data_IF_263972729264
#
_entry.id   IF_263972729264
#
_cell.length_a   1.000
_cell.length_b   1.000
_cell.length_c   1.000
_cell.angle_alpha   90.00
_cell.angle_beta   90.00
_cell.angle_gamma   90.00
#
_symmetry.space_group_name_H-M   'P 1'
#
loop_
_entity.id
_entity.type
_entity.pdbx_description
1 polymer ?
#
# COMPACT_ATOMS: atom_id res chain seq x y z
N UNK A 1 -89.59 7.26 30.30
CA UNK A 1 -87.98 7.19 30.60
C UNK A 1 -87.22 6.64 28.51
N UNK A 2 -86.65 7.51 28.53
CA UNK A 2 -85.89 7.17 27.11
C UNK A 2 -85.23 6.27 27.21
N UNK A 3 -84.73 5.53 26.09
CA UNK A 3 -83.86 4.77 25.40
C UNK A 3 -84.24 4.10 24.32
N UNK A 4 -83.54 3.73 22.71
CA UNK A 4 -82.73 4.57 22.92
C UNK A 4 -82.40 3.83 21.04
N UNK A 5 -82.12 4.05 19.93
CA UNK A 5 -82.06 3.21 19.10
C UNK A 5 -81.28 3.27 18.93
N UNK A 6 -81.23 2.04 18.00
CA UNK A 6 -79.76 1.11 17.71
C UNK A 6 -80.38 1.12 16.32
N UNK A 7 -79.54 2.07 15.18
CA UNK A 7 -79.44 2.24 14.00
C UNK A 7 -78.51 0.40 13.40
N UNK A 8 -79.60 -0.31 12.73
CA UNK A 8 -79.35 -1.29 11.59
C UNK A 8 -78.17 -0.32 10.74
N UNK A 9 -76.82 -1.03 10.98
CA UNK A 9 -75.86 -0.39 10.12
C UNK A 9 -75.31 -1.63 9.21
N UNK A 10 -76.62 -1.19 7.98
CA UNK A 10 -76.25 -1.79 6.37
C UNK A 10 -74.90 -2.44 6.15
N UNK A 11 -74.54 -3.29 5.87
CA UNK A 11 -72.97 -3.40 4.83
C UNK A 11 -74.00 -3.60 3.90
N UNK A 12 -73.50 -2.96 3.12
CA UNK A 12 -73.36 -2.60 1.44
C UNK A 12 -71.96 -3.51 1.07
N UNK A 13 -72.56 -4.89 1.15
CA UNK A 13 -71.42 -5.79 0.34
C UNK A 13 -71.74 -5.61 -0.56
N UNK A 14 -71.14 -5.52 -1.86
CA UNK A 14 -71.15 -4.75 -3.37
C UNK A 14 -70.73 -6.17 -3.72
N UNK A 15 -71.86 -6.75 -3.94
CA UNK A 15 -71.36 -7.93 -4.99
C UNK A 15 -70.94 -7.99 -6.56
N UNK A 16 -69.51 -7.28 -6.77
CA UNK A 16 -69.65 -7.16 -7.43
C UNK A 16 -69.21 -8.58 -8.86
N UNK A 17 -70.00 -8.50 -9.53
CA UNK A 17 -69.70 -9.30 -10.62
C UNK A 17 -69.27 -9.57 -11.84
N UNK A 18 -68.05 -9.42 -11.53
CA UNK A 18 -67.06 -9.12 -12.72
C UNK A 18 -67.63 -9.98 -14.01
N UNK A 19 -67.71 -9.87 -14.97
CA UNK A 19 -68.03 -10.89 -15.94
C UNK A 19 -66.57 -11.45 -16.29
N UNK A 20 -67.11 -12.81 -15.83
CA UNK A 20 -65.91 -13.51 -16.64
C UNK A 20 -64.36 -13.15 -17.53
N UNK A 21 -65.12 -12.40 -18.96
CA UNK A 21 -65.05 -11.91 -20.18
C UNK A 21 -64.19 -10.62 -20.14
N UNK A 22 -64.59 -10.09 -18.85
CA UNK A 22 -63.54 -8.73 -18.53
C UNK A 22 -62.29 -8.96 -18.21
N UNK A 23 -62.33 -9.87 -17.05
CA UNK A 23 -61.31 -10.62 -16.59
C UNK A 23 -60.26 -11.55 -17.72
N UNK A 24 -60.85 -12.44 -18.15
CA UNK A 24 -60.03 -12.59 -19.43
C UNK A 24 -59.56 -11.61 -20.60
N UNK A 25 -60.14 -10.51 -20.74
CA UNK A 25 -59.76 -9.46 -21.95
C UNK A 25 -58.83 -8.89 -20.99
N UNK A 26 -58.49 -8.42 -19.38
CA UNK A 26 -57.81 -7.99 -18.64
C UNK A 26 -56.33 -8.51 -18.71
N UNK A 27 -56.38 -10.09 -18.85
CA UNK A 27 -55.87 -10.77 -18.33
C UNK A 27 -54.55 -10.85 -19.78
N UNK A 28 -55.51 -11.24 -21.16
CA UNK A 28 -55.11 -11.01 -22.27
C UNK A 28 -54.29 -9.95 -22.58
N UNK A 29 -54.88 -8.45 -22.22
CA UNK A 29 -54.08 -7.41 -22.59
C UNK A 29 -53.19 -7.19 -22.01
N UNK A 30 -52.73 -7.63 -20.49
CA UNK A 30 -51.34 -7.57 -19.54
C UNK A 30 -50.27 -8.58 -20.34
N UNK A 31 -51.31 -9.77 -20.88
CA UNK A 31 -49.90 -10.81 -21.45
C UNK A 31 -49.56 -9.90 -23.01
N UNK A 32 -50.71 -9.60 -23.59
CA UNK A 32 -49.46 -8.73 -24.75
C UNK A 32 -48.67 -7.65 -24.05
N UNK A 33 -49.08 -6.81 -23.24
CA UNK A 33 -47.83 -5.84 -22.85
C UNK A 33 -46.75 -6.24 -22.50
N UNK A 34 -46.70 -7.57 -21.93
CA UNK A 34 -45.35 -8.46 -20.99
C UNK A 34 -44.73 -8.64 -22.56
N UNK A 35 -45.22 -9.51 -23.45
CA UNK A 35 -45.05 -9.89 -24.57
C UNK A 35 -44.34 -9.16 -25.47
N UNK A 36 -45.16 -8.08 -25.36
CA UNK A 36 -44.20 -6.65 -26.14
C UNK A 36 -43.09 -6.22 -25.74
N UNK A 37 -43.13 -6.14 -24.31
CA UNK A 37 -42.22 -5.42 -23.16
C UNK A 37 -40.58 -6.52 -23.11
N UNK A 38 -41.05 -7.46 -23.23
CA UNK A 38 -40.25 -8.84 -23.26
C UNK A 38 -39.37 -8.18 -24.72
N UNK A 39 -40.28 -8.27 -25.58
CA UNK A 39 -39.34 -8.22 -26.91
C UNK A 39 -38.89 -7.21 -27.41
N UNK A 40 -38.85 -5.60 -26.86
CA UNK A 40 -38.51 -4.54 -26.58
C UNK A 40 -37.03 -4.64 -26.09
N UNK A 41 -36.88 -5.08 -24.95
CA UNK A 41 -35.89 -5.21 -24.08
C UNK A 41 -35.05 -6.22 -24.65
N UNK A 42 -36.04 -7.31 -25.00
CA UNK A 42 -34.27 -8.45 -25.72
C UNK A 42 -33.56 -7.68 -27.24
N UNK A 43 -34.50 -6.96 -27.50
CA UNK A 43 -34.04 -6.02 -28.31
C UNK A 43 -32.78 -5.72 -28.33
N UNK A 44 -32.89 -4.55 -27.19
CA UNK A 44 -32.04 -3.18 -26.40
C UNK A 44 -31.11 -4.61 -25.47
N UNK A 45 -30.94 -5.16 -25.28
CA UNK A 45 -30.00 -6.33 -24.68
C UNK A 45 -29.21 -7.25 -25.26
N UNK A 46 -29.34 -6.97 -26.79
CA UNK A 46 -27.91 -7.57 -27.56
C UNK A 46 -26.84 -7.13 -27.33
N UNK A 47 -25.92 -7.70 -27.51
CA UNK A 47 -24.42 -7.48 -27.06
C UNK A 47 -23.83 -5.93 -28.13
N UNK A 48 -24.34 -6.22 -29.36
CA UNK A 48 -24.27 -5.19 -30.15
C UNK A 48 -24.91 -3.97 -29.79
N UNK A 49 -26.03 -3.63 -29.36
CA UNK A 49 -26.40 -2.68 -28.33
C UNK A 49 -25.48 -2.01 -27.75
N UNK A 50 -25.23 -3.06 -26.45
CA UNK A 50 -23.83 -2.95 -25.41
C UNK A 50 -23.19 -2.31 -26.06
N UNK A 51 -22.08 -2.49 -27.18
CA UNK A 51 -21.40 -2.15 -27.50
C UNK A 51 -21.31 -0.82 -28.21
N UNK A 52 -22.27 0.13 -28.07
CA UNK A 52 -22.63 1.33 -28.44
C UNK A 52 -22.36 2.31 -27.41
N UNK A 53 -22.41 1.72 -26.01
CA UNK A 53 -21.78 2.23 -24.79
C UNK A 53 -20.13 2.40 -25.05
N UNK A 54 -19.43 2.98 -24.88
CA UNK A 54 -17.80 2.85 -25.29
C UNK A 54 -17.50 2.64 -23.61
N UNK A 55 -18.10 3.19 -22.55
CA UNK A 55 -17.80 2.50 -21.31
C UNK A 55 -17.42 1.64 -21.04
N UNK A 56 -17.97 0.80 -21.73
CA UNK A 56 -17.79 -0.86 -21.77
C UNK A 56 -17.50 -1.58 -22.52
N UNK A 57 -17.10 -0.93 -23.68
CA UNK A 57 -16.23 -1.77 -24.57
C UNK A 57 -14.80 -2.34 -24.10
N UNK A 58 -14.10 -2.13 -23.36
CA UNK A 58 -12.93 -2.85 -22.97
C UNK A 58 -13.65 -4.45 -22.55
N UNK A 59 -14.89 -4.36 -21.57
CA UNK A 59 -15.46 -5.64 -20.89
C UNK A 59 -16.15 -6.18 -22.03
N UNK A 60 -17.29 -5.44 -23.65
CA UNK A 60 -17.07 -6.28 -24.25
C UNK A 60 -16.11 -7.03 -25.32
N UNK A 61 -14.88 -6.48 -25.91
CA UNK A 61 -13.94 -6.87 -26.06
C UNK A 61 -13.19 -8.12 -25.76
N UNK A 62 -13.42 -8.36 -24.18
CA UNK A 62 -12.45 -9.42 -23.18
C UNK A 62 -13.82 -10.00 -23.33
N UNK A 63 -14.91 -9.84 -23.63
CA UNK A 63 -16.42 -10.71 -23.26
C UNK A 63 -16.34 -11.95 -24.48
N UNK A 64 -15.89 -10.98 -26.03
CA UNK A 64 -15.78 -11.90 -27.25
C UNK A 64 -15.18 -13.02 -27.42
N UNK A 65 -13.75 -13.11 -26.32
CA UNK A 65 -12.55 -13.82 -26.41
C UNK A 65 -13.37 -15.40 -25.29
N UNK A 66 -14.63 -15.06 -24.85
CA UNK A 66 -14.54 -16.00 -23.77
C UNK A 66 -15.68 -17.21 -24.28
N UNK A 67 -16.00 -18.24 -23.73
CA UNK A 67 -16.39 -19.54 -24.19
C UNK A 67 -17.92 -19.01 -24.05
N UNK A 68 -18.32 -18.38 -22.98
CA UNK A 68 -19.36 -17.96 -22.96
C UNK A 68 -19.98 -17.15 -24.52
N UNK A 69 -19.45 -16.59 -25.02
CA UNK A 69 -19.60 -15.40 -25.97
C UNK A 69 -19.89 -16.72 -27.35
N UNK A 70 -18.60 -17.65 -27.48
CA UNK A 70 -19.03 -18.58 -28.55
C UNK A 70 -20.45 -19.51 -28.37
N UNK A 71 -20.91 -19.84 -27.24
CA UNK A 71 -22.24 -20.63 -26.89
C UNK A 71 -23.17 -19.58 -26.80
N UNK A 72 -23.33 -18.16 -27.09
CA UNK A 72 -24.30 -17.37 -27.35
C UNK A 72 -24.66 -16.52 -26.62
N UNK A 73 -24.15 -17.02 -25.45
CA UNK A 73 -24.76 -16.23 -24.06
C UNK A 73 -24.43 -14.85 -24.04
N UNK A 74 -26.10 -14.12 -23.69
CA UNK A 74 -25.97 -12.67 -23.72
C UNK A 74 -25.69 -12.09 -22.51
N UNK A 75 -25.14 -10.89 -22.25
CA UNK A 75 -24.90 -10.18 -21.00
C UNK A 75 -25.94 -10.06 -19.92
N UNK A 76 -26.54 -9.66 -20.39
CA UNK A 76 -28.12 -9.95 -19.11
C UNK A 76 -28.01 -11.40 -18.50
N UNK A 77 -27.79 -12.14 -19.08
CA UNK A 77 -28.29 -14.11 -18.67
C UNK A 77 -26.76 -13.86 -17.45
N UNK A 78 -25.98 -12.98 -17.15
CA UNK A 78 -24.93 -12.99 -16.16
C UNK A 78 -25.40 -11.96 -15.17
N UNK A 79 -25.46 -11.08 -15.58
CA UNK A 79 -25.62 -9.50 -15.50
C UNK A 79 -27.13 -9.49 -14.93
N UNK A 80 -27.84 -9.71 -14.39
CA UNK A 80 -29.01 -9.86 -14.10
C UNK A 80 -29.53 -10.69 -12.89
N UNK A 81 -30.33 -10.73 -11.81
CA UNK A 81 -31.04 -11.92 -11.05
C UNK A 81 -31.89 -12.83 -12.04
N UNK A 82 -31.94 -13.89 -11.75
CA UNK A 82 -33.17 -14.55 -12.23
C UNK A 82 -34.86 -14.08 -12.11
N UNK A 83 -35.15 -13.81 -13.07
CA UNK A 83 -36.43 -13.71 -13.03
C UNK A 83 -37.49 -12.83 -13.74
N UNK A 84 -38.28 -12.77 -14.29
CA UNK A 84 -38.75 -12.01 -14.86
C UNK A 84 -38.99 -10.66 -14.41
N UNK A 85 -38.87 -10.56 -13.68
CA UNK A 85 -39.63 -9.07 -12.87
C UNK A 85 -37.91 -8.73 -12.11
N UNK A 86 -36.80 -9.23 -12.15
CA UNK A 86 -35.52 -8.37 -11.83
C UNK A 86 -35.12 -8.16 -13.23
N UNK A 87 -35.47 -8.95 -14.57
CA UNK A 87 -34.80 -8.52 -15.89
C UNK A 87 -35.81 -6.79 -16.16
N UNK A 88 -37.12 -7.27 -15.82
CA UNK A 88 -37.66 -5.49 -15.83
C UNK A 88 -37.08 -4.31 -15.23
N UNK A 89 -36.63 -4.74 -14.40
CA UNK A 89 -35.54 -3.31 -13.02
C UNK A 89 -34.74 -3.22 -13.80
N UNK A 90 -34.41 -4.83 -14.40
CA UNK A 90 -32.50 -4.05 -14.69
C UNK A 90 -32.97 -3.40 -16.14
N UNK A 91 -33.73 -3.32 -16.72
CA UNK A 91 -34.13 -2.79 -18.00
C UNK A 91 -34.18 -1.30 -17.52
N UNK A 92 -34.97 -1.11 -16.45
CA UNK A 92 -35.32 0.69 -15.71
C UNK A 92 -33.82 1.48 -15.42
N UNK A 93 -32.83 0.53 -14.80
CA UNK A 93 -31.87 0.82 -13.84
C UNK A 93 -30.77 0.85 -15.29
N UNK A 94 -30.87 0.51 -16.20
CA UNK A 94 -30.02 0.95 -17.69
C UNK A 94 -30.21 2.42 -17.64
N UNK A 95 -31.62 2.99 -17.73
CA UNK A 95 -31.52 4.90 -17.83
C UNK A 95 -30.94 5.61 -16.69
N UNK A 96 -31.03 4.94 -15.50
CA UNK A 96 -30.66 5.07 -14.35
C UNK A 96 -28.85 5.42 -14.78
N UNK A 97 -28.37 4.24 -15.40
CA UNK A 97 -26.75 4.44 -15.14
C UNK A 97 -26.87 5.70 -16.73
N UNK A 98 -27.46 5.54 -17.70
CA UNK A 98 -27.50 6.76 -18.70
C UNK A 98 -27.21 8.00 -18.12
N UNK A 99 -28.07 8.39 -16.61
CA UNK A 99 -28.33 9.56 -15.69
C UNK A 99 -26.54 9.41 -15.22
N UNK A 100 -26.66 8.72 -14.16
CA UNK A 100 -25.78 8.78 -13.76
C UNK A 100 -24.39 8.78 -14.47
N UNK A 101 -23.68 8.26 -15.55
CA UNK A 101 -23.16 8.84 -16.84
C UNK A 101 -23.25 9.68 -17.10
N UNK A 102 -24.39 10.27 -18.05
CA UNK A 102 -24.21 11.72 -18.02
C UNK A 102 -24.09 12.90 -16.84
N UNK A 103 -24.19 12.58 -15.74
CA UNK A 103 -24.11 13.22 -14.68
C UNK A 103 -22.84 13.53 -14.13
N UNK A 104 -21.90 12.15 -14.58
CA UNK A 104 -20.85 12.11 -13.79
C UNK A 104 -20.66 12.08 -12.64
N UNK A 105 -21.70 11.62 -11.62
CA UNK A 105 -22.13 11.41 -10.77
C UNK A 105 -21.64 9.67 -10.02
N UNK A 106 -21.23 8.45 -10.75
CA UNK A 106 -21.08 7.63 -10.83
C UNK A 106 -19.66 7.29 -10.36
N UNK A 107 -19.59 5.87 -9.44
CA UNK A 107 -17.87 5.68 -8.72
C UNK A 107 -16.92 4.73 -9.61
N UNK A 108 -16.25 5.22 -9.68
CA UNK A 108 -15.10 4.16 -10.38
C UNK A 108 -14.01 3.24 -9.54
N UNK A 109 -13.64 2.23 -9.90
CA UNK A 109 -14.03 1.52 -10.93
C UNK A 109 -15.10 1.17 -11.36
N UNK A 110 -15.97 1.13 -12.22
CA UNK A 110 -17.61 0.38 -12.44
C UNK A 110 -17.47 -0.69 -12.34
N UNK A 111 -18.04 -1.56 -11.14
CA UNK A 111 -18.16 -3.14 -10.92
C UNK A 111 -19.34 -3.35 -10.39
N UNK A 112 -19.63 -4.52 -10.63
CA UNK A 112 -20.82 -5.25 -10.64
C UNK A 112 -20.59 -6.98 -10.11
N UNK A 113 -21.98 -7.10 -9.36
CA UNK A 113 -21.36 -7.92 -8.38
C UNK A 113 -23.00 -8.88 -9.15
N UNK A 114 -21.51 -10.07 -9.72
CA UNK A 114 -22.81 -11.50 -10.19
C UNK A 114 -22.68 -12.38 -9.00
N UNK A 115 -24.05 -13.21 -8.58
CA UNK A 115 -23.92 -14.18 -7.92
C UNK A 115 -23.97 -15.97 -8.70
N UNK A 116 -23.88 -16.30 -7.47
CA UNK A 116 -23.27 -17.92 -8.08
C UNK A 116 -24.42 -18.49 -8.25
N UNK A 117 -25.73 -17.81 -7.59
CA UNK A 117 -26.73 -18.26 -8.38
C UNK A 117 -27.13 -18.25 -9.86
N UNK A 118 -26.63 -16.99 -10.33
CA UNK A 118 -26.66 -16.95 -11.72
C UNK A 118 -26.44 -17.83 -13.10
N UNK A 119 -24.94 -18.55 -12.25
CA UNK A 119 -24.07 -19.31 -12.89
C UNK A 119 -24.88 -20.92 -12.53
N UNK A 120 -25.56 -21.37 -12.08
CA UNK A 120 -26.06 -22.39 -11.36
C UNK A 120 -27.74 -22.29 -12.25
N UNK A 121 -27.84 -21.38 -13.05
CA UNK A 121 -28.62 -21.17 -14.28
C UNK A 121 -28.79 -22.31 -15.57
N UNK A 122 -26.91 -22.29 -15.59
CA UNK A 122 -26.49 -23.16 -16.75
C UNK A 122 -25.60 -24.03 -16.38
N UNK A 123 -25.41 -23.95 -15.28
CA UNK A 123 -24.17 -24.93 -14.10
C UNK A 123 -25.16 -25.72 -13.10
N UNK A 124 -25.25 -26.70 -13.69
CA UNK A 124 -26.41 -26.44 -12.87
C UNK A 124 -25.78 -27.53 -11.40
N UNK A 125 -26.36 -27.82 -10.20
CA UNK A 125 -25.37 -27.89 -8.82
C UNK A 125 -25.15 -29.14 -8.87
N UNK A 126 -26.26 -29.95 -9.35
CA UNK A 126 -25.97 -31.49 -9.88
C UNK A 126 -24.27 -31.94 -10.61
N UNK A 127 -24.29 -31.10 -11.19
CA UNK A 127 -23.15 -31.33 -12.13
C UNK A 127 -21.48 -30.64 -11.53
N UNK A 128 -22.16 -29.60 -10.93
CA UNK A 128 -20.59 -29.26 -10.37
C UNK A 128 -20.63 -29.04 -8.52
N UNK A 129 -21.18 -29.64 -7.89
CA UNK A 129 -21.47 -29.42 -6.57
C UNK A 129 -20.56 -31.04 -6.18
N UNK A 130 -20.00 -31.70 -6.93
CA UNK A 130 -18.77 -32.73 -6.90
C UNK A 130 -17.85 -32.66 -6.67
N UNK A 131 -17.07 -33.55 -6.38
CA UNK A 131 -15.46 -33.85 -6.81
C UNK A 131 -14.81 -33.68 -8.03
N UNK A 132 -14.15 -32.49 -8.42
CA UNK A 132 -13.94 -31.94 -9.33
C UNK A 132 -12.36 -31.71 -9.80
N UNK A 133 -12.14 -32.72 -10.71
CA UNK A 133 -10.21 -33.00 -10.70
C UNK A 133 -10.52 -32.07 -11.87
N UNK A 134 -9.41 -31.51 -12.01
CA UNK A 134 -8.71 -30.35 -13.42
C UNK A 134 -7.04 -30.37 -13.25
N UNK A 135 -6.49 -31.20 -13.96
CA UNK A 135 -5.30 -31.56 -13.93
C UNK A 135 -4.81 -32.27 -13.01
N UNK A 136 -3.97 -32.06 -11.77
CA UNK A 136 -3.85 -32.76 -10.79
C UNK A 136 -4.37 -31.99 -9.55
N UNK A 137 -5.09 -31.08 -9.51
CA UNK A 137 -5.80 -30.54 -8.52
C UNK A 137 -7.53 -30.89 -8.49
N UNK A 138 -7.46 -31.81 -7.33
CA UNK A 138 -8.98 -31.56 -6.60
C UNK A 138 -9.71 -30.47 -6.07
N UNK A 139 -11.44 -30.21 -6.46
CA UNK A 139 -11.58 -29.43 -5.26
C UNK A 139 -13.08 -29.79 -5.38
N UNK A 140 -13.49 -29.42 -4.30
CA UNK A 140 -14.77 -29.78 -3.81
C UNK A 140 -15.60 -28.82 -3.68
N UNK A 141 -16.74 -28.42 -4.67
CA UNK A 141 -17.60 -27.17 -4.90
C UNK A 141 -18.36 -27.04 -3.95
N UNK A 142 -19.05 -28.03 -3.50
CA UNK A 142 -20.00 -28.32 -2.49
C UNK A 142 -19.77 -27.86 -0.99
N UNK A 143 -18.46 -27.92 -0.45
CA UNK A 143 -18.09 -27.24 0.52
C UNK A 143 -17.85 -26.41 0.87
N UNK A 144 -16.94 -25.79 -0.67
CA UNK A 144 -16.95 -24.25 -0.71
C UNK A 144 -18.26 -23.32 -0.69
N UNK A 145 -18.84 -24.39 -2.01
CA UNK A 145 -20.32 -23.22 -1.34
C UNK A 145 -21.19 -22.86 -0.40
N UNK A 146 -20.95 -24.14 0.53
CA UNK A 146 -21.58 -24.06 1.83
C UNK A 146 -20.97 -23.27 2.62
N UNK A 147 -19.57 -23.31 3.00
CA UNK A 147 -18.93 -21.65 3.55
C UNK A 147 -18.91 -20.62 2.79
N UNK A 148 -19.83 -20.66 1.96
CA UNK A 148 -20.55 -19.08 1.04
C UNK A 148 -19.35 -18.55 0.18
N UNK A 149 -18.34 -19.01 -0.56
CA UNK A 149 -17.42 -18.83 -1.58
C UNK A 149 -18.58 -18.60 -2.16
N UNK A 150 -17.79 -17.44 -3.52
CA UNK A 150 -18.98 -17.44 -4.59
C UNK A 150 -17.93 -17.89 -5.57
N UNK A 151 -18.35 -18.44 -7.24
CA UNK A 151 -18.17 -18.70 -7.97
C UNK A 151 -16.95 -18.07 -8.68
N UNK A 152 -17.14 -16.53 -8.70
CA UNK A 152 -16.53 -16.03 -9.04
C UNK A 152 -15.05 -15.64 -8.23
N UNK A 153 -14.94 -16.16 -6.82
CA UNK A 153 -14.20 -15.82 -6.12
C UNK A 153 -12.81 -16.58 -6.60
N UNK A 154 -13.11 -17.74 -7.30
CA UNK A 154 -11.83 -18.69 -8.19
C UNK A 154 -12.09 -18.31 -9.51
N UNK A 155 -12.98 -18.16 -10.40
CA UNK A 155 -13.94 -18.08 -11.42
C UNK A 155 -13.64 -16.81 -12.21
N UNK A 156 -12.92 -15.60 -11.89
CA UNK A 156 -13.00 -14.07 -11.56
C UNK A 156 -12.52 -14.13 -13.90
N UNK A 157 -11.64 -14.74 -14.06
CA UNK A 157 -11.44 -14.22 -15.17
C UNK A 157 -12.00 -14.96 -16.53
N UNK A 158 -13.20 -15.73 -16.13
CA UNK A 158 -14.33 -16.94 -16.86
C UNK A 158 -14.60 -15.87 -18.10
N UNK A 159 -15.30 -14.95 -17.80
CA UNK A 159 -15.89 -13.92 -18.68
C UNK A 159 -15.19 -12.31 -19.44
N UNK A 160 -14.48 -12.18 -18.47
CA UNK A 160 -13.77 -10.97 -19.12
C UNK A 160 -12.03 -10.82 -18.44
N UNK A 161 -11.44 -11.76 -19.47
CA UNK A 161 -9.78 -11.83 -19.44
C UNK A 161 -9.42 -10.28 -19.34
N UNK A 162 -8.38 -10.74 -18.21
CA UNK A 162 -7.34 -9.02 -18.50
C UNK A 162 -7.74 -7.81 -18.18
N UNK A 163 -9.23 -8.13 -17.39
CA UNK A 163 -9.65 -6.71 -17.01
C UNK A 163 -8.63 -5.88 -15.48
N UNK A 164 -9.46 -4.97 -15.42
CA UNK A 164 -8.96 -4.63 -14.10
C UNK A 164 -9.25 -5.60 -12.60
N UNK A 165 -10.53 -5.58 -12.97
CA UNK A 165 -11.30 -6.84 -11.72
C UNK A 165 -10.64 -7.93 -11.79
N UNK A 166 -10.29 -8.59 -13.14
CA UNK A 166 -9.88 -9.88 -12.58
C UNK A 166 -8.48 -9.28 -12.18
N UNK A 167 -7.45 -8.30 -11.97
CA UNK A 167 -6.27 -8.17 -12.10
C UNK A 167 -6.38 -8.38 -9.87
N UNK A 168 -7.29 -7.39 -9.49
CA UNK A 168 -7.49 -7.45 -8.50
C UNK A 168 -8.08 -8.48 -7.82
N UNK A 169 -8.71 -9.51 -8.54
CA UNK A 169 -9.32 -10.75 -8.20
C UNK A 169 -8.00 -12.11 -8.50
N UNK A 170 -7.19 -11.85 -9.60
CA UNK A 170 -6.16 -13.08 -9.51
C UNK A 170 -5.32 -12.94 -8.07
N UNK A 171 -5.44 -12.81 -7.29
CA UNK A 171 -4.82 -13.65 -5.99
C UNK A 171 -6.01 -14.59 -5.24
N UNK A 172 -7.15 -14.60 -5.73
CA UNK A 172 -8.59 -15.43 -5.64
C UNK A 172 -8.41 -17.15 -5.57
N UNK A 173 -7.92 -17.06 -6.95
CA UNK A 173 -7.67 -18.28 -7.93
C UNK A 173 -6.49 -19.18 -7.43
N UNK A 174 -5.08 -18.55 -6.31
CA UNK A 174 -4.22 -19.38 -6.21
C UNK A 174 -4.50 -19.92 -4.78
N UNK A 175 -3.71 -21.07 -4.40
CA UNK A 175 -3.90 -21.53 -3.17
C UNK A 175 -3.93 -20.62 -1.61
N UNK A 176 -3.70 -19.69 -1.74
CA UNK A 176 -3.92 -18.73 -0.40
C UNK A 176 -5.44 -18.77 -0.34
N UNK A 177 -6.28 -18.83 -1.29
CA UNK A 177 -8.01 -18.95 -0.65
C UNK A 177 -7.67 -20.30 -0.21
N UNK A 178 -7.62 -21.38 -0.64
CA UNK A 178 -7.82 -22.62 0.22
C UNK A 178 -7.37 -22.65 1.55
N UNK A 179 -5.90 -21.82 1.76
CA UNK A 179 -5.05 -21.90 3.01
C UNK A 179 -5.69 -21.35 4.08
N UNK A 180 -6.53 -20.45 3.79
CA UNK A 180 -7.72 -19.84 5.00
C UNK A 180 -8.05 -20.87 5.80
N UNK A 181 -8.60 -22.37 4.93
CA UNK A 181 -9.23 -23.41 6.13
C UNK A 181 -8.31 -24.21 5.72
N UNK A 182 -7.76 -24.73 4.88
CA UNK A 182 -6.77 -25.95 5.06
C UNK A 182 -5.22 -25.83 5.88
N UNK A 183 -5.18 -25.39 6.81
CA UNK A 183 -4.34 -24.98 7.73
C UNK A 183 -3.66 -25.90 8.74
N UNK A 184 -4.42 -26.92 8.89
CA UNK A 184 -3.94 -28.08 9.84
C UNK A 184 -4.93 -28.15 11.30
N UNK A 185 -5.33 -26.95 10.86
CA UNK A 185 -6.48 -26.39 12.32
C UNK A 185 -7.45 -26.64 12.39
N UNK A 186 -8.14 -26.28 11.14
CA UNK A 186 -9.51 -26.45 10.57
C UNK A 186 -9.79 -27.57 9.66
N UNK A 187 -9.05 -27.39 8.60
CA UNK A 187 -8.73 -28.51 7.58
C UNK A 187 -7.82 -28.78 7.68
N UNK A 188 -7.54 -30.51 7.24
CA UNK A 188 -6.28 -30.72 7.21
C UNK A 188 -5.46 -30.14 5.55
N UNK A 189 -3.98 -29.90 6.02
CA UNK A 189 -3.11 -29.11 5.30
C UNK A 189 -2.53 -29.85 4.24
N UNK A 190 -2.60 -31.21 4.47
CA UNK A 190 -1.68 -32.08 3.79
C UNK A 190 -1.98 -31.58 2.24
N UNK A 191 -0.87 -31.67 1.54
CA UNK A 191 -0.89 -31.25 -0.26
C UNK A 191 -1.95 -32.11 -1.16
N UNK A 192 -1.67 -33.58 -0.73
CA UNK A 192 -2.57 -35.03 -1.15
C UNK A 192 -4.03 -34.64 -1.48
N UNK A 193 -4.73 -33.87 0.04
CA UNK A 193 -5.88 -33.43 -0.12
C UNK A 193 -6.35 -32.65 -1.47
N UNK A 194 -5.63 -31.94 -2.28
CA UNK A 194 -6.11 -31.29 -3.35
C UNK A 194 -4.74 -31.88 -4.69
N UNK A 195 -3.83 -32.15 -4.71
CA UNK A 195 -2.89 -32.52 -5.72
C UNK A 195 -2.81 -34.32 -5.69
N UNK A 196 -3.87 -34.89 -6.49
CA UNK A 196 -3.97 -36.19 -6.90
C UNK A 196 -2.44 -36.55 -7.41
N UNK A 197 -1.23 -36.09 -7.42
CA UNK A 197 -0.71 -36.77 -7.79
C UNK A 197 1.08 -35.84 -7.36
N UNK A 198 2.41 -35.73 -7.81
CA UNK A 198 3.39 -34.97 -7.23
C UNK A 198 3.28 -33.90 -7.55
N UNK A 199 3.27 -32.76 -6.71
CA UNK A 199 3.63 -31.53 -7.15
C UNK A 199 5.33 -31.00 -7.71
N UNK A 200 4.90 -30.68 -9.00
CA UNK A 200 6.23 -30.67 -9.37
C UNK A 200 7.57 -29.35 -8.99
N UNK A 201 8.21 -30.08 -8.65
CA UNK A 201 9.19 -28.93 -7.75
C UNK A 201 9.44 -27.84 -8.58
N UNK A 202 9.18 -27.18 -9.97
CA UNK A 202 8.69 -25.37 -9.91
C UNK A 202 7.72 -25.30 -9.86
N UNK A 203 6.61 -26.10 -9.11
CA UNK A 203 5.29 -25.09 -8.91
C UNK A 203 5.35 -23.99 -7.69
N UNK A 204 5.15 -22.94 -8.28
CA UNK A 204 4.89 -21.58 -7.54
C UNK A 204 4.89 -21.95 -5.98
N UNK A 205 5.87 -21.50 -5.22
CA UNK A 205 5.19 -21.72 -3.47
C UNK A 205 4.74 -20.47 -3.69
N UNK A 206 2.85 -20.92 -3.24
CA UNK A 206 2.32 -19.18 -3.31
C UNK A 206 2.64 -19.29 -1.99
N UNK A 207 3.05 -18.05 -1.62
CA UNK A 207 2.72 -16.77 0.05
C UNK A 207 1.92 -16.05 -0.25
N UNK A 208 0.94 -16.80 0.77
CA UNK A 208 -0.37 -16.22 0.91
C UNK A 208 -0.02 -14.78 1.63
N UNK A 209 -0.39 -13.66 0.69
CA UNK A 209 -0.36 -12.44 0.96
C UNK A 209 -1.50 -11.94 1.16
N UNK A 210 -2.31 -11.55 2.59
CA UNK A 210 -3.36 -11.11 2.93
C UNK A 210 -3.27 -9.66 3.09
N UNK A 211 -3.94 -8.73 2.46
CA UNK A 211 -3.62 -7.81 2.61
C UNK A 211 -4.90 -7.45 3.47
N UNK A 212 -5.53 -7.27 4.72
CA UNK A 212 -6.56 -7.18 5.75
C UNK A 212 -6.41 -5.22 5.90
N UNK A 213 -7.38 -4.93 6.28
CA UNK A 213 -7.74 -3.71 6.41
C UNK A 213 -8.32 -4.12 8.57
N UNK A 214 -7.75 -2.86 9.21
CA UNK A 214 -8.46 -3.28 10.76
C UNK A 214 -9.57 -3.19 10.58
N UNK A 215 -10.79 -2.58 10.38
CA UNK A 215 -12.02 -2.71 9.96
C UNK A 215 -13.07 -3.83 9.77
N UNK A 216 -12.15 -4.62 9.42
CA UNK A 216 -12.62 -5.83 9.03
C UNK A 216 -12.27 -6.95 9.70
N UNK A 217 -11.20 -6.33 10.75
CA UNK A 217 -11.40 -7.67 12.43
C UNK A 217 -12.46 -7.52 13.15
N UNK A 218 -12.71 -5.78 13.91
CA UNK A 218 -13.40 -5.43 14.55
C UNK A 218 -14.67 -5.74 14.29
N UNK A 219 -15.09 -6.73 13.01
CA UNK A 219 -16.54 -7.07 12.54
C UNK A 219 -16.65 -8.24 13.63
N UNK A 220 -15.87 -8.94 14.25
CA UNK A 220 -16.05 -9.91 15.20
C UNK A 220 -14.59 -10.36 16.08
N UNK A 221 -13.72 -9.38 16.50
CA UNK A 221 -13.11 -9.02 17.52
C UNK A 221 -13.15 -7.84 18.23
N UNK A 222 -14.21 -7.67 19.19
CA UNK A 222 -14.24 -6.36 19.65
C UNK A 222 -13.09 -6.15 21.12
N UNK A 223 -12.13 -6.96 21.56
CA UNK A 223 -11.10 -6.48 22.44
C UNK A 223 -9.99 -6.24 22.24
N UNK A 224 -9.62 -5.39 22.82
CA UNK A 224 -8.04 -4.84 22.44
C UNK A 224 -6.89 -6.04 22.46
N UNK A 225 -7.35 -6.88 23.80
CA UNK A 225 -6.10 -8.45 24.08
C UNK A 225 -6.29 -9.10 22.50
N UNK A 226 -7.47 -8.50 21.72
CA UNK A 226 -7.68 -10.50 20.30
C UNK A 226 -6.52 -9.27 19.62
N UNK A 227 -6.06 -8.21 19.22
CA UNK A 227 -5.13 -7.62 18.52
C UNK A 227 -3.78 -7.78 19.14
N UNK A 228 -3.46 -8.14 20.47
CA UNK A 228 -2.34 -8.31 20.61
C UNK A 228 -1.56 -9.94 20.53
N UNK A 229 -2.44 -11.04 20.71
CA UNK A 229 -2.27 -12.34 20.13
C UNK A 229 -1.70 -12.62 18.85
N UNK A 230 -2.80 -11.64 18.14
CA UNK A 230 -2.38 -11.87 17.02
C UNK A 230 -1.02 -10.91 16.16
N UNK A 231 -1.04 -9.53 16.79
CA UNK A 231 0.01 -8.63 16.21
C UNK A 231 1.48 -9.45 17.27
N UNK A 232 1.11 -10.23 18.04
CA UNK A 232 2.28 -10.75 19.21
C UNK A 232 2.74 -9.55 20.22
N UNK A 233 2.03 -8.39 20.30
CA UNK A 233 1.74 -7.69 21.34
C UNK A 233 2.33 -6.02 20.45
N UNK A 234 2.52 -6.15 18.96
CA UNK A 234 2.70 -4.72 18.40
C UNK A 234 1.69 -3.77 18.30
N UNK A 235 1.69 -3.15 19.02
CA UNK A 235 0.77 -1.64 18.70
C UNK A 235 0.01 -1.34 17.76
N UNK A 236 -1.36 -1.59 17.02
CA UNK A 236 -1.91 -1.21 16.07
C UNK A 236 -3.28 0.10 15.94
N UNK A 237 -2.84 1.04 15.11
CA UNK A 237 -1.84 1.86 14.54
C UNK A 237 -0.50 1.80 15.32
N UNK A 238 0.43 1.88 14.38
CA UNK A 238 1.97 2.07 14.77
C UNK A 238 1.85 3.15 15.83
N UNK A 239 2.46 3.59 17.03
CA UNK A 239 2.41 4.76 17.46
C UNK A 239 2.85 5.67 17.04
N UNK A 240 2.65 6.81 17.55
CA UNK A 240 3.35 8.11 16.97
C UNK A 240 5.08 8.43 16.58
N UNK A 241 5.42 7.46 17.64
CA UNK A 241 7.41 7.58 17.93
C UNK A 241 7.88 6.66 17.15
N UNK A 242 6.76 5.98 16.75
CA UNK A 242 7.22 4.21 15.96
C UNK A 242 8.47 4.78 15.29
N UNK A 243 9.04 5.72 14.53
CA UNK A 243 10.40 5.79 13.90
C UNK A 243 11.26 6.06 14.81
N UNK A 244 10.98 6.21 15.58
CA UNK A 244 12.42 6.34 17.15
C UNK A 244 12.26 5.06 17.91
N UNK A 245 11.08 4.43 17.96
CA UNK A 245 10.95 2.93 19.08
C UNK A 245 10.87 1.86 18.17
N UNK A 246 11.01 1.67 16.72
CA UNK A 246 11.08 0.77 16.25
C UNK A 246 12.16 -0.49 16.50
N UNK A 247 13.26 0.35 16.36
CA UNK A 247 14.55 -0.32 15.78
C UNK A 247 14.73 -0.88 17.27
N UNK A 248 14.81 -0.48 18.58
CA UNK A 248 14.74 -1.37 19.41
C UNK A 248 13.75 -2.86 19.44
N UNK A 249 12.61 -3.20 18.90
CA UNK A 249 11.86 -3.54 19.08
C UNK A 249 12.10 -4.48 18.32
N UNK A 250 12.43 -4.83 16.84
CA UNK A 250 13.64 -5.48 15.91
C UNK A 250 14.67 -5.95 16.50
N UNK A 251 15.50 -5.83 17.24
CA UNK A 251 16.80 -5.93 17.68
C UNK A 251 15.79 -6.99 19.21
N UNK A 252 14.76 -7.09 19.54
CA UNK A 252 14.62 -7.63 20.66
C UNK A 252 13.85 -9.28 19.75
N UNK A 253 13.09 -8.74 19.01
CA UNK A 253 11.83 -9.68 18.65
C UNK A 253 12.31 -10.12 16.93
N UNK A 254 13.40 -9.62 16.77
CA UNK A 254 13.80 -10.05 14.72
C UNK A 254 12.90 -9.56 14.26
N UNK A 255 13.30 -9.56 12.59
CA UNK A 255 12.92 -8.56 11.64
C UNK A 255 11.21 -9.79 11.54
N UNK A 256 11.69 -11.26 11.74
CA UNK A 256 10.71 -12.00 11.34
C UNK A 256 9.00 -11.19 12.32
N UNK A 257 9.31 -10.80 13.35
CA UNK A 257 7.79 -9.85 13.56
C UNK A 257 7.38 -9.17 12.96
N UNK A 258 7.81 -8.75 11.70
CA UNK A 258 7.41 -7.51 10.70
C UNK A 258 7.29 -8.66 9.57
N UNK A 259 7.94 -9.50 8.76
CA UNK A 259 7.61 -10.07 7.93
C UNK A 259 6.43 -11.08 7.92
N UNK A 260 5.80 -11.44 9.11
CA UNK A 260 4.79 -11.70 9.04
C UNK A 260 3.71 -11.42 8.43
N UNK A 261 3.43 -9.60 8.90
CA UNK A 261 2.42 -9.09 7.94
C UNK A 261 2.94 -8.03 6.67
N UNK A 262 4.41 -7.76 6.74
CA UNK A 262 5.10 -7.23 5.44
C UNK A 262 6.12 -8.28 5.13
N UNK A 263 5.38 -8.42 3.90
CA UNK A 263 6.01 -9.42 3.42
C UNK A 263 7.73 -9.44 2.99
N UNK A 264 8.48 -10.85 3.14
CA UNK A 264 9.55 -10.83 3.02
C UNK A 264 10.20 -10.19 1.59
N UNK A 265 9.11 -10.25 0.51
CA UNK A 265 9.35 -9.97 -0.95
C UNK A 265 8.99 -8.36 -0.95
N UNK A 266 8.67 -7.60 0.17
CA UNK A 266 9.11 -6.20 0.18
C UNK A 266 10.47 -5.86 0.69
N UNK A 267 11.26 -6.49 0.60
CA UNK A 267 12.78 -5.47 0.61
C UNK A 267 12.37 -3.83 0.95
N UNK A 268 11.62 -3.74 -0.16
CA UNK A 268 11.74 -1.95 -0.84
C UNK A 268 11.09 -1.48 0.65
N UNK A 269 10.29 -2.50 1.96
CA UNK A 269 9.69 -1.22 2.92
C UNK A 269 10.58 -0.84 4.08
N UNK A 270 11.70 -1.96 3.96
CA UNK A 270 13.08 -1.46 5.03
C UNK A 270 13.77 -0.50 4.49
N UNK A 271 14.58 -0.95 2.87
CA UNK A 271 15.31 -0.35 1.99
C UNK A 271 14.97 1.43 1.92
N UNK A 272 13.88 1.40 1.51
CA UNK A 272 12.98 2.89 0.97
C UNK A 272 13.11 3.60 2.18
N UNK A 273 12.66 3.11 3.22
CA UNK A 273 12.50 4.05 4.36
C UNK A 273 14.26 4.20 5.31
N UNK A 274 14.90 2.82 5.33
CA UNK A 274 15.96 3.13 6.05
C UNK A 274 17.21 3.87 5.38
N UNK A 275 17.35 3.19 4.00
CA UNK A 275 18.43 3.87 3.16
C UNK A 275 19.84 3.65 3.26
N UNK A 276 20.39 3.50 4.05
CA UNK A 276 21.08 3.28 5.21
C UNK A 276 21.54 1.79 6.16
N UNK A 277 22.55 1.22 6.09
CA UNK A 277 22.60 -0.48 7.03
C UNK A 277 22.37 -0.25 8.50
N UNK A 278 21.36 -1.14 8.70
CA UNK A 278 20.43 -1.09 9.95
C UNK A 278 20.67 -2.29 10.90
N UNK A 279 21.09 -2.17 11.86
CA UNK A 279 22.02 -1.51 13.06
C UNK A 279 22.86 -0.92 12.56
N UNK A 280 23.16 0.55 12.54
CA UNK A 280 24.26 0.96 11.81
C UNK A 280 25.42 0.46 12.30
N UNK A 281 26.27 0.04 11.32
CA UNK A 281 27.65 -0.50 11.85
C UNK A 281 28.63 -0.39 12.39
N UNK A 282 29.37 -1.38 12.86
CA UNK A 282 30.34 -0.83 13.90
C UNK A 282 31.19 0.09 13.04
N UNK A 283 32.21 0.94 13.53
CA UNK A 283 32.62 2.32 12.49
C UNK A 283 32.06 3.17 12.37
N UNK A 284 30.31 3.35 12.14
CA UNK A 284 29.68 4.24 11.53
C UNK A 284 29.81 5.57 11.69
N UNK A 285 30.11 5.96 13.16
CA UNK A 285 30.38 7.18 13.37
C UNK A 285 31.32 7.80 12.69
N UNK A 286 32.38 7.04 12.55
CA UNK A 286 33.69 7.70 12.04
C UNK A 286 33.71 8.06 10.09
N UNK A 287 32.87 6.97 9.85
CA UNK A 287 32.58 7.13 8.46
C UNK A 287 31.14 7.29 8.12
N UNK A 288 30.16 8.08 8.94
CA UNK A 288 29.00 8.31 8.35
C UNK A 288 28.73 9.56 7.26
N UNK A 289 29.44 10.80 7.36
CA UNK A 289 30.02 11.64 6.51
C UNK A 289 29.47 11.07 4.91
N UNK A 290 30.19 9.90 4.81
CA UNK A 290 30.44 9.33 3.26
C UNK A 290 29.08 9.11 2.86
N UNK A 291 27.96 9.01 3.75
CA UNK A 291 26.52 8.68 3.84
C UNK A 291 25.78 9.34 3.38
N UNK A 292 26.56 10.40 4.53
CA UNK A 292 25.37 11.74 4.37
C UNK A 292 25.95 12.66 3.61
N UNK A 293 27.06 12.59 3.19
CA UNK A 293 27.59 13.64 1.79
C UNK A 293 26.38 12.99 0.46
N UNK A 294 25.80 11.81 0.54
CA UNK A 294 25.02 11.22 -0.77
C UNK A 294 23.61 11.82 -0.37
N UNK A 295 22.99 11.85 0.65
CA UNK A 295 22.13 12.00 0.77
C UNK A 295 21.14 12.23 2.39
N UNK A 296 22.03 13.78 2.89
CA UNK A 296 21.65 14.18 4.14
C UNK A 296 19.89 14.22 4.66
N UNK A 297 19.27 13.98 3.80
CA UNK A 297 17.42 13.72 3.65
C UNK A 297 17.06 12.76 4.49
N UNK A 298 17.93 11.19 4.37
CA UNK A 298 17.64 10.24 4.67
C UNK A 298 17.75 10.11 6.41
N UNK A 299 19.26 10.78 7.16
CA UNK A 299 19.45 10.85 8.03
C UNK A 299 18.68 11.45 8.86
N UNK A 300 17.83 12.70 8.51
CA UNK A 300 16.57 13.75 9.29
C UNK A 300 15.53 12.87 9.45
N UNK A 301 15.13 12.51 8.52
CA UNK A 301 14.08 11.38 9.02
C UNK A 301 13.79 10.45 10.65
N UNK A 302 14.67 10.36 10.56
CA UNK A 302 15.16 9.62 12.18
C UNK A 302 15.77 10.43 12.89
N UNK A 303 16.45 11.06 13.07
CA UNK A 303 17.67 11.46 14.36
C UNK A 303 16.97 13.50 14.16
N UNK A 304 16.01 13.77 13.28
CA UNK A 304 15.84 15.35 12.80
C UNK A 304 17.16 16.24 12.81
N UNK A 305 16.52 17.68 12.15
CA UNK A 305 17.35 18.56 11.22
C UNK A 305 18.60 19.01 12.53
N UNK A 306 18.27 19.16 13.98
CA UNK A 306 19.13 19.84 14.99
C UNK A 306 20.55 19.03 15.31
N UNK A 307 20.15 17.30 15.17
CA UNK A 307 21.04 16.28 15.50
C UNK A 307 22.18 16.69 15.17
N UNK A 308 22.51 17.05 13.72
CA UNK A 308 23.78 17.77 12.75
C UNK A 308 24.55 18.94 14.05
N UNK A 309 23.77 19.56 13.92
CA UNK A 309 24.61 20.36 14.87
C UNK A 309 24.99 20.05 16.61
N UNK A 310 23.55 19.27 17.23
CA UNK A 310 24.48 19.26 18.55
C UNK A 310 24.99 18.10 18.31
N UNK A 311 25.95 17.24 17.49
CA UNK A 311 27.00 16.11 17.20
C UNK A 311 28.25 17.23 17.28
N UNK A 312 27.85 18.13 15.99
CA UNK A 312 29.14 18.61 15.17
C UNK A 312 29.55 19.47 15.50
N UNK A 313 28.62 20.76 15.75
CA UNK A 313 28.83 21.69 16.89
C UNK A 313 28.78 22.87 15.44
N UNK A 314 28.93 22.36 14.34
CA UNK A 314 28.66 23.57 13.09
C UNK A 314 28.61 22.60 11.65
N UNK A 315 28.04 23.70 10.87
CA UNK A 315 27.44 23.07 9.40
C UNK A 315 28.23 22.17 9.14
N UNK A 316 27.78 20.68 8.11
CA UNK A 316 28.36 19.91 8.00
C UNK A 316 27.82 19.45 6.46
N UNK A 317 28.66 19.37 5.01
CA UNK A 317 29.72 19.52 4.96
C UNK A 317 30.10 21.35 4.92
N UNK A 318 31.43 21.43 5.18
CA UNK A 318 31.91 22.84 5.85
C UNK A 318 31.84 23.89 4.73
N UNK A 319 30.92 24.55 4.65
CA UNK A 319 29.94 25.55 3.61
C UNK A 319 30.68 26.55 2.60
N UNK A 320 30.36 26.64 2.02
CA UNK A 320 31.54 26.91 0.32
C UNK A 320 32.16 28.09 1.14
N UNK A 321 33.65 28.48 0.85
CA UNK A 321 34.17 29.42 1.20
C UNK A 321 34.85 28.98 2.71
N UNK A 322 34.73 27.86 3.25
CA UNK A 322 35.29 27.57 4.38
C UNK A 322 36.77 28.22 4.19
N UNK A 323 37.19 27.58 3.73
CA UNK A 323 39.27 28.18 3.46
C UNK A 323 38.94 29.57 4.02
N UNK A 324 38.33 30.51 3.67
CA UNK A 324 37.99 32.00 4.37
C UNK A 324 37.87 32.43 5.44
N UNK A 325 37.08 31.46 6.25
CA UNK A 325 36.39 31.60 7.35
C UNK A 325 36.65 30.60 8.76
N UNK A 326 37.41 29.88 8.55
CA UNK A 326 37.96 28.82 9.12
C UNK A 326 38.43 29.29 10.49
N UNK A 327 39.53 30.26 10.17
CA UNK A 327 40.74 30.79 11.54
C UNK A 327 39.35 31.52 12.36
N UNK A 328 38.55 32.14 12.15
CA UNK A 328 37.67 32.50 13.07
C UNK A 328 37.10 31.81 13.97
N UNK A 329 36.74 30.81 13.32
CA UNK A 329 35.83 29.58 13.77
C UNK A 329 36.96 28.63 14.82
N UNK A 330 37.73 28.27 13.83
CA UNK A 330 38.99 27.57 14.86
C UNK A 330 39.31 28.29 16.42
N UNK A 331 39.86 29.45 16.13
CA UNK A 331 39.99 30.36 17.11
C UNK A 331 38.51 30.12 18.45
N UNK A 332 37.36 30.02 17.68
CA UNK A 332 36.37 30.43 18.60
C UNK A 332 35.93 29.13 19.60
N UNK A 333 36.24 28.13 18.75
CA UNK A 333 36.01 26.73 19.62
C UNK A 333 37.35 25.83 18.66
N UNK A 334 38.81 25.17 18.59
CA UNK A 334 39.61 24.37 18.37
C UNK A 334 39.28 23.00 19.05
N UNK A 335 38.89 22.79 20.01
CA UNK A 335 38.05 21.55 20.43
C UNK A 335 37.23 20.78 19.48
N UNK A 336 36.42 21.77 18.44
CA UNK A 336 35.27 21.40 18.03
C UNK A 336 35.84 20.69 16.67
N UNK A 337 37.35 21.30 16.35
CA UNK A 337 38.10 21.12 14.94
C UNK A 337 38.76 19.03 15.68
N UNK A 338 39.17 19.40 16.57
CA UNK A 338 39.39 18.04 16.85
C UNK A 338 38.70 16.37 17.05
N UNK A 339 37.28 16.66 17.08
CA UNK A 339 36.21 15.78 17.16
C UNK A 339 36.63 14.51 15.84
N UNK A 340 37.26 15.60 15.09
CA UNK A 340 37.58 14.66 13.79
C UNK A 340 38.89 14.82 12.33
N UNK A 341 39.09 16.04 13.03
CA UNK A 341 40.48 16.16 12.52
C UNK A 341 42.12 15.87 13.56
N UNK A 342 43.10 15.27 13.16
CA UNK A 342 43.83 15.11 14.07
C UNK A 342 45.38 16.41 13.98
N UNK A 343 45.93 16.54 14.87
CA UNK A 343 46.52 17.66 14.89
C UNK A 343 47.97 17.69 13.40
N UNK A 344 47.88 16.37 12.99
CA UNK A 344 48.46 16.68 11.83
C UNK A 344 47.55 17.20 10.34
N UNK A 345 46.46 17.35 10.69
CA UNK A 345 45.66 17.86 9.02
C UNK A 345 45.93 19.50 9.77
N UNK A 346 46.29 20.02 10.63
CA UNK A 346 46.43 21.40 10.98
C UNK A 346 47.81 21.34 10.47
N UNK A 347 48.80 21.14 10.87
CA UNK A 347 49.99 20.51 10.44
C UNK A 347 50.12 20.82 9.08
N UNK A 348 49.40 19.88 7.86
CA UNK A 348 49.61 19.65 6.50
C UNK A 348 49.42 21.08 5.99
N UNK A 349 48.51 21.87 6.47
CA UNK A 349 48.62 23.12 5.65
C UNK A 349 49.24 24.54 5.94
N UNK A 350 49.30 24.39 7.75
CA UNK A 350 50.42 25.18 8.17
C UNK A 350 51.42 25.27 8.50
N UNK A 351 52.03 24.10 8.78
CA UNK A 351 53.60 23.75 8.63
C UNK A 351 54.12 23.47 10.35
N UNK A 352 53.17 23.97 11.23
CA UNK A 352 53.39 24.07 12.46
C UNK A 352 51.81 23.76 12.97
N UNK A 353 52.25 23.75 14.24
CA UNK A 353 51.01 22.66 15.55
C UNK A 353 50.53 24.20 16.01
N UNK A 354 48.87 24.06 15.73
CA UNK A 354 48.27 25.17 16.06
C UNK A 354 46.77 24.61 16.87
N UNK A 355 46.25 25.45 18.06
CA UNK A 355 47.26 26.83 18.55
C UNK A 355 48.50 26.17 19.08
N UNK A 356 49.60 27.08 18.91
CA UNK A 356 50.53 27.21 19.65
C UNK A 356 50.77 27.17 20.78
N UNK A 357 51.42 25.88 21.75
CA UNK A 357 51.76 25.98 23.33
C UNK A 357 52.33 26.79 23.69
N UNK A 358 52.67 27.05 24.88
CA UNK A 358 53.42 27.97 25.23
C UNK A 358 54.74 27.43 25.02
N UNK A 359 55.43 26.52 25.53
CA UNK A 359 56.37 26.29 25.11
C UNK A 359 57.63 26.69 23.89
N UNK A 360 56.07 26.69 22.37
CA UNK A 360 56.89 27.03 21.39
C UNK A 360 56.55 28.38 21.38
N UNK A 361 56.01 29.47 21.67
CA UNK A 361 56.28 30.82 21.77
C UNK A 361 57.25 31.01 22.36
N UNK A 362 58.14 30.28 23.90
CA UNK A 362 58.59 30.23 24.51
C UNK A 362 60.17 30.46 23.66
N UNK A 363 60.09 29.02 22.61
CA UNK A 363 61.26 29.06 21.56
C UNK A 363 61.09 29.49 20.35
N UNK A 364 60.04 30.49 20.19
CA UNK A 364 59.60 31.02 19.29
C UNK A 364 61.06 31.49 18.48
N UNK A 365 62.36 32.59 18.69
CA UNK A 365 63.13 32.56 17.77
C UNK A 365 63.70 31.64 17.19
N UNK A 366 64.05 30.74 17.73
CA UNK A 366 64.84 29.34 16.96
C UNK A 366 63.50 28.63 15.82
N UNK A 367 63.07 28.51 16.39
CA UNK A 367 61.22 28.04 14.90
C UNK A 367 61.57 29.42 14.08
N UNK A 368 61.61 30.56 13.70
CA UNK A 368 61.80 31.68 13.07
C UNK A 368 62.74 31.26 12.26
N UNK A 369 64.14 31.20 13.06
CA UNK A 369 65.25 31.37 12.43
C UNK A 369 65.33 29.87 11.12
N UNK A 370 65.02 29.01 11.45
CA UNK A 370 65.11 27.39 10.52
C UNK A 370 63.71 27.65 9.82
N UNK A 371 62.71 27.90 9.81
CA UNK A 371 61.33 27.95 9.46
C UNK A 371 60.87 29.39 8.99
N UNK A 372 61.09 30.41 8.99
CA UNK A 372 60.23 31.83 8.96
C UNK A 372 59.66 32.13 7.71
N UNK A 373 59.94 31.27 6.59
CA UNK A 373 59.08 31.50 5.88
C UNK A 373 57.68 31.14 5.25
N UNK A 374 57.71 29.81 6.54
CA UNK A 374 56.28 29.04 6.69
C UNK A 374 55.54 30.20 8.01
N UNK A 375 56.29 31.31 8.46
CA UNK A 375 55.57 32.42 9.71
C UNK A 375 55.16 33.40 9.12
N UNK A 376 55.90 33.77 8.51
CA UNK A 376 55.68 34.94 7.38
C UNK A 376 54.31 35.18 6.56
N UNK A 377 53.28 33.82 6.38
CA UNK A 377 52.30 33.74 5.76
C UNK A 377 51.68 34.01 6.83
N UNK A 378 51.23 33.90 7.82
CA UNK A 378 50.80 34.51 8.74
C UNK A 378 50.66 35.46 9.77
N UNK A 379 52.02 35.95 10.01
CA UNK A 379 52.30 37.19 10.46
C UNK A 379 52.84 38.02 10.16
N UNK A 380 52.71 38.07 8.74
CA UNK A 380 52.89 39.03 7.46
C UNK A 380 54.53 39.47 7.47
N UNK A 381 55.00 40.17 6.29
CA UNK A 381 56.20 40.68 6.42
C UNK A 381 56.47 41.86 6.57
N UNK A 382 55.81 43.09 6.98
CA UNK A 382 55.44 44.40 6.64
C UNK A 382 55.54 45.16 7.61
N UNK A 383 55.40 44.86 8.98
CA UNK A 383 55.64 45.28 10.32
C UNK A 383 53.73 45.95 10.42
N UNK A 384 52.89 45.41 9.81
CA UNK A 384 51.19 45.94 9.75
C UNK A 384 50.88 44.90 10.72
N UNK A 385 50.74 43.78 10.82
CA UNK A 385 50.19 42.91 12.08
C UNK A 385 50.57 43.37 13.09
N UNK A 386 50.06 42.98 14.07
CA UNK A 386 50.27 42.85 15.72
C UNK A 386 51.92 42.76 16.38
N UNK A 387 52.44 41.96 15.30
CA UNK A 387 53.42 41.27 15.46
C UNK A 387 54.04 41.00 13.91
N UNK A 388 55.51 41.23 13.79
CA UNK A 388 56.08 41.46 12.54
C UNK A 388 56.71 40.67 12.43
N UNK A 389 57.56 40.13 11.65
CA UNK A 389 58.77 39.76 11.61
C UNK A 389 60.57 40.16 10.64
N UNK A 390 61.23 41.08 11.26
CA UNK A 390 61.83 41.51 10.71
C UNK A 390 63.41 41.67 10.64
N UNK A 391 64.54 41.05 10.28
CA UNK A 391 65.55 40.54 10.36
C UNK A 391 65.61 39.50 11.13
N UNK A 392 64.98 39.08 11.84
CA UNK A 392 65.03 37.46 12.83
C UNK A 392 64.25 38.11 14.02
N UNK A 393 63.96 39.27 14.34
CA UNK A 393 63.23 39.28 15.52
C UNK A 393 61.81 39.85 15.53
N UNK A 394 61.14 39.78 16.37
CA UNK A 394 59.67 39.83 16.70
C UNK A 394 59.44 41.28 16.93
N UNK A 395 58.76 42.27 15.98
CA UNK A 395 58.32 43.86 16.31
C UNK A 395 56.35 43.26 16.53
N UNK A 396 56.59 44.13 17.64
CA UNK A 396 55.26 44.74 18.21
C UNK A 396 55.16 45.70 17.30
N UNK A 397 54.13 46.19 16.45
CA UNK A 397 54.00 47.33 15.63
C UNK A 397 52.33 47.69 16.61
N UNK A 398 52.42 48.58 16.96
CA UNK A 398 51.07 49.85 17.52
C UNK A 398 50.03 50.20 16.31
N UNK A 399 49.05 49.61 16.45
CA UNK A 399 48.63 50.35 15.27
C UNK A 399 48.05 51.44 15.96
N UNK A 400 48.66 52.38 14.65
CA UNK A 400 48.33 53.66 14.55
C UNK A 400 48.20 53.86 12.85
#
# INVERSE_FOLDING_TARGET
>A
MMAGKHESKSKVLLDVRIPGRWIWGVVAAIVVLIVAAVIGFSAVNRIGTCETCHIIEPEVATYKQSAHYAAGVGCQSCHTKPGVFNYFIRNIQGATNLILYVSDTYERPITTYVGADTCAQCHPNSQIEKDMVVGTIRVNHKGLREAGYQCLTCHANISHPGTRLAVARASQDTMSVCARCHNGRDLPDDCDICHIGAVPASAPKVKMQVHITPSQCTECHERKADCSDCHNGLQMPHPGDWNKAHGQLVLQRGKSICASCHTKDDPKFCIDCHGVPMPHPGGFLSNHGDFALKNQKKCVKCHGKDSCIECHGLPMPHPGGWMGQHSSVARSNPSVCNKCHSQSFCVSCHGVSLPHSGAFIDDHPNHTYSRGSVCMKCHGNGGTGPHGCYGGQCHSGSID
#
